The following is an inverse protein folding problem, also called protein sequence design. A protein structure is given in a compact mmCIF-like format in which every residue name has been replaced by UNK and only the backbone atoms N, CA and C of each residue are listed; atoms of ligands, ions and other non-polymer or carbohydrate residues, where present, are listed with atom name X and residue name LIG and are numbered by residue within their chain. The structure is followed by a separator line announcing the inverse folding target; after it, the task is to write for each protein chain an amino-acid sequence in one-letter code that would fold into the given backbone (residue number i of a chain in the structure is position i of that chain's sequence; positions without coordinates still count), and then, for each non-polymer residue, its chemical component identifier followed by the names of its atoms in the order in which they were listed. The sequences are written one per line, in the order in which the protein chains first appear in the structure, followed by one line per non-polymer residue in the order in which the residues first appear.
data_IF_572894753647
#
_entry.id   IF_572894753647
#
_cell.length_a   1.000
_cell.length_b   1.000
_cell.length_c   1.000
_cell.angle_alpha   90.00
_cell.angle_beta   90.00
_cell.angle_gamma   90.00
#
_symmetry.space_group_name_H-M   'P 1'
#
loop_
_entity.id
_entity.type
_entity.pdbx_description
1 polymer ?
#
# COMPACT_ATOMS: atom_id res chain seq x y z
N UNK A 1 51.57 34.96 41.37
CA UNK A 1 51.21 36.11 40.52
C UNK A 1 49.84 35.29 39.29
N UNK A 2 48.80 35.53 39.54
CA UNK A 2 48.11 36.70 38.74
C UNK A 2 47.17 35.66 37.24
N UNK A 3 46.08 35.89 37.23
CA UNK A 3 45.13 35.66 36.05
C UNK A 3 45.54 34.90 34.70
N UNK A 4 44.81 34.14 34.35
CA UNK A 4 43.89 34.25 33.45
C UNK A 4 42.43 33.69 33.26
N UNK A 5 41.46 34.24 33.56
CA UNK A 5 40.17 34.50 33.56
C UNK A 5 40.20 33.93 31.75
N UNK A 6 38.41 33.27 31.71
CA UNK A 6 37.80 33.32 30.59
C UNK A 6 38.17 33.30 28.97
N UNK A 7 38.02 32.26 28.52
CA UNK A 7 36.47 32.34 27.29
C UNK A 7 35.92 31.05 27.14
N UNK A 8 34.66 30.82 27.99
CA UNK A 8 33.76 30.00 27.10
C UNK A 8 33.28 30.32 26.09
N UNK A 9 33.49 30.96 24.94
CA UNK A 9 32.82 30.97 23.40
C UNK A 9 31.47 29.82 23.47
N UNK A 10 30.16 29.99 24.17
CA UNK A 10 29.23 29.86 23.89
C UNK A 10 28.71 29.88 22.49
N UNK A 11 28.84 28.84 21.42
CA UNK A 11 28.40 28.50 20.00
C UNK A 11 26.96 28.08 20.07
N UNK A 12 26.26 29.33 20.51
CA UNK A 12 24.33 28.98 20.57
C UNK A 12 24.48 29.30 18.84
N UNK A 13 24.19 27.82 18.65
CA UNK A 13 23.68 27.28 17.21
C UNK A 13 22.74 27.82 17.25
N UNK A 14 21.73 28.52 16.05
CA UNK A 14 20.13 29.46 16.29
C UNK A 14 19.94 28.06 15.71
N UNK A 15 19.21 27.85 16.12
CA UNK A 15 17.53 26.97 16.15
C UNK A 15 16.99 27.89 14.99
N UNK A 16 16.93 28.21 13.61
CA UNK A 16 16.42 28.48 12.95
C UNK A 16 14.70 27.50 12.86
N UNK A 17 13.89 27.90 13.33
CA UNK A 17 12.18 27.54 12.97
C UNK A 17 12.22 27.23 11.53
N UNK A 18 12.16 25.85 11.32
CA UNK A 18 11.70 25.40 9.69
C UNK A 18 10.20 25.33 9.70
N UNK A 19 10.17 26.54 9.62
CA UNK A 19 8.36 26.44 9.68
C UNK A 19 8.26 25.57 8.39
N UNK A 20 7.55 24.87 8.82
CA UNK A 20 6.69 23.50 7.87
C UNK A 20 5.02 23.96 7.51
N UNK A 21 5.40 24.70 6.62
CA UNK A 21 3.89 25.13 5.75
C UNK A 21 3.59 23.85 5.01
N UNK A 22 2.62 23.51 5.82
CA UNK A 22 1.36 22.64 4.94
C UNK A 22 1.00 22.84 3.77
N UNK A 23 1.24 22.49 2.30
CA UNK A 23 0.17 22.85 1.43
C UNK A 23 -1.24 22.80 1.81
N UNK A 24 -2.03 23.51 0.92
CA UNK A 24 -3.45 23.10 0.79
C UNK A 24 -4.01 22.55 0.22
N UNK A 25 -4.68 21.41 0.77
CA UNK A 25 -5.82 20.24 0.12
C UNK A 25 -6.44 20.84 -1.11
N UNK A 26 -5.92 20.40 -2.08
CA UNK A 26 -6.61 20.66 -3.62
C UNK A 26 -7.57 19.26 -4.42
N UNK A 27 -8.60 19.88 -4.77
CA UNK A 27 -9.84 18.62 -5.75
C UNK A 27 -8.41 17.75 -6.14
N UNK A 28 -7.61 18.13 -7.25
CA UNK A 28 -7.34 17.63 -7.91
C UNK A 28 -5.94 16.54 -6.74
N UNK A 29 -5.71 16.83 -5.69
CA UNK A 29 -5.05 15.93 -4.80
C UNK A 29 -5.79 15.01 -3.97
N UNK A 30 -6.83 15.10 -3.48
CA UNK A 30 -7.98 13.98 -3.98
C UNK A 30 -7.94 13.00 -4.42
N UNK A 31 -8.02 13.52 -5.68
CA UNK A 31 -8.45 12.77 -6.83
C UNK A 31 -6.82 11.93 -7.27
N UNK A 32 -5.32 12.53 -6.68
CA UNK A 32 -4.10 11.84 -7.43
C UNK A 32 -4.29 10.45 -6.65
N UNK A 33 -2.91 9.85 -7.40
CA UNK A 33 -2.39 9.11 -7.05
C UNK A 33 -0.95 9.88 -6.26
N UNK A 34 -0.42 8.83 -4.63
CA UNK A 34 -1.09 7.59 -4.00
C UNK A 34 -2.28 8.34 -3.31
N UNK A 35 -3.06 7.38 -2.33
CA UNK A 35 -4.27 7.93 -1.58
C UNK A 35 -3.54 8.94 -0.61
N UNK A 36 -4.74 9.61 -0.25
CA UNK A 36 -4.47 10.63 0.89
C UNK A 36 -3.85 10.15 2.68
N UNK A 37 -4.79 9.04 2.72
CA UNK A 37 -4.74 8.23 3.67
C UNK A 37 -3.87 6.75 3.58
N UNK A 38 -2.74 7.32 2.87
CA UNK A 38 -1.82 6.06 2.27
C UNK A 38 -2.11 4.76 1.74
N UNK A 39 -1.28 3.78 1.39
CA UNK A 39 -1.91 2.57 1.04
C UNK A 39 -3.02 1.99 1.52
N UNK A 40 -4.80 1.89 0.97
CA UNK A 40 -5.38 0.89 1.67
C UNK A 40 -4.67 -0.15 2.12
N UNK A 41 -5.63 -1.51 2.90
CA UNK A 41 -4.86 -2.92 2.67
C UNK A 41 -6.95 -3.67 2.29
N UNK A 42 -6.65 -4.49 1.91
CA UNK A 42 -7.71 -5.42 1.95
C UNK A 42 -7.82 -6.99 2.09
N UNK A 43 -9.30 -7.52 1.83
CA UNK A 43 -8.81 -9.01 1.97
C UNK A 43 -8.00 -9.49 2.93
N UNK A 44 -7.17 -9.47 3.89
CA UNK A 44 -6.55 -9.58 4.89
C UNK A 44 -6.86 -11.11 4.97
N UNK A 45 -6.07 -12.40 4.82
CA UNK A 45 -6.03 -13.60 5.34
C UNK A 45 -4.84 -14.00 5.82
N UNK A 46 -4.67 -14.75 7.14
CA UNK A 46 -3.85 -15.82 7.33
C UNK A 46 -3.54 -17.00 6.67
N UNK A 47 -2.52 -17.61 6.32
CA UNK A 47 -1.99 -18.56 5.55
C UNK A 47 -2.83 -19.40 6.39
N UNK A 48 -3.05 -20.81 6.23
CA UNK A 48 -3.55 -21.65 6.78
C UNK A 48 -2.32 -22.33 7.81
N UNK A 49 -1.25 -22.37 7.44
CA UNK A 49 -0.09 -22.59 8.47
C UNK A 49 0.50 -21.63 9.11
N UNK A 50 -0.28 -20.76 9.11
CA UNK A 50 0.22 -19.43 9.89
C UNK A 50 1.60 -18.88 10.30
N UNK A 51 2.13 -18.62 8.78
CA UNK A 51 3.69 -18.44 8.57
C UNK A 51 3.48 -16.85 8.13
N UNK A 52 2.22 -16.84 7.36
CA UNK A 52 1.47 -15.77 6.61
C UNK A 52 0.61 -15.07 6.59
N UNK A 53 0.68 -13.85 6.80
CA UNK A 53 -0.67 -12.77 6.22
C UNK A 53 -0.41 -12.29 5.28
N UNK A 54 -1.42 -12.64 4.00
CA UNK A 54 -1.61 -12.14 2.73
C UNK A 54 -2.85 -10.84 2.90
N UNK A 55 -2.71 -10.30 1.64
CA UNK A 55 -3.50 -9.03 1.51
C UNK A 55 -3.63 -8.37 0.12
N UNK A 56 -4.68 -7.40 -0.37
CA UNK A 56 -4.63 -7.00 -1.60
C UNK A 56 -3.85 -5.21 -0.89
N UNK A 57 -3.35 -4.99 -1.82
CA UNK A 57 -3.10 -3.73 -1.41
C UNK A 57 -2.98 -2.75 -3.10
N UNK A 58 -3.17 -1.53 -2.99
CA UNK A 58 -3.38 -0.59 -3.95
C UNK A 58 -1.75 -0.58 -4.24
N UNK A 59 -1.67 0.06 -6.00
CA UNK A 59 -0.46 0.37 -5.98
C UNK A 59 0.16 1.67 -6.01
N UNK A 60 1.68 1.74 -5.98
CA UNK A 60 1.55 3.69 -5.37
C UNK A 60 1.78 4.69 -7.12
N UNK A 61 1.15 3.86 -8.18
CA UNK A 61 0.96 4.29 -9.64
C UNK A 61 -0.16 4.75 -9.91
N UNK A 62 -1.53 3.15 -9.22
CA UNK A 62 -2.58 3.52 -9.39
C UNK A 62 -3.38 3.18 -8.37
N UNK A 63 -3.80 3.61 -7.57
CA UNK A 63 -4.83 3.46 -6.27
C UNK A 63 -5.67 2.42 -6.45
N UNK A 64 -6.60 2.48 -7.64
CA UNK A 64 -7.31 1.87 -7.91
C UNK A 64 -7.14 0.28 -8.83
N UNK A 65 -5.96 -0.06 -8.66
CA UNK A 65 -5.13 -1.18 -9.21
C UNK A 65 -4.51 -2.04 -7.95
N UNK A 66 -5.39 -3.33 -7.72
CA UNK A 66 -4.64 -3.98 -6.85
C UNK A 66 -3.91 -5.18 -6.79
N UNK A 67 -2.58 -5.38 -6.55
CA UNK A 67 -1.58 -7.02 -6.35
C UNK A 67 -1.93 -7.30 -5.01
N UNK A 68 -1.64 -8.53 -4.43
CA UNK A 68 -1.20 -9.83 -3.93
C UNK A 68 -0.25 -9.07 -3.10
N UNK A 69 -0.26 -9.00 -1.49
CA UNK A 69 1.16 -8.76 -0.84
C UNK A 69 1.11 -9.97 -0.06
N UNK A 70 2.29 -10.00 0.65
CA UNK A 70 2.37 -10.99 1.78
C UNK A 70 2.97 -10.23 3.16
N UNK A 71 2.81 -10.25 3.96
CA UNK A 71 3.59 -10.22 5.12
C UNK A 71 4.14 -11.58 6.12
N UNK A 72 5.23 -11.67 5.52
CA UNK A 72 6.41 -13.06 6.34
C UNK A 72 6.41 -12.92 7.63
N UNK A 73 5.92 -13.37 8.08
CA UNK A 73 5.89 -13.54 9.95
C UNK A 73 7.23 -14.23 10.72
N UNK A 74 8.01 -14.45 9.65
CA UNK A 74 9.32 -14.96 10.09
C UNK A 74 10.78 -14.15 10.11
N UNK A 75 10.86 -13.25 9.06
CA UNK A 75 11.45 -12.38 8.74
C UNK A 75 10.69 -10.78 9.14
N UNK A 76 9.85 -10.78 9.30
CA UNK A 76 8.60 -9.25 9.69
C UNK A 76 8.75 -8.63 8.45
N UNK A 77 8.88 -9.26 7.30
CA UNK A 77 8.91 -8.29 6.21
C UNK A 77 7.82 -8.15 4.82
N UNK A 78 7.44 -7.15 4.25
CA UNK A 78 6.49 -7.18 3.14
C UNK A 78 6.60 -7.27 2.04
N UNK A 79 6.59 -8.10 1.22
CA UNK A 79 7.19 -8.20 -0.32
C UNK A 79 5.60 -8.61 -1.12
N UNK A 80 5.41 -7.81 -2.44
CA UNK A 80 4.42 -8.01 -3.25
C UNK A 80 4.20 -10.09 -3.90
N UNK A 81 3.85 -10.79 -3.62
CA UNK A 81 3.46 -11.93 -4.07
C UNK A 81 3.22 -12.11 -5.27
N UNK A 82 2.11 -11.26 -5.99
CA UNK A 82 1.79 -11.77 -7.66
C UNK A 82 1.56 -10.12 -7.97
N UNK A 83 2.25 -9.93 -8.84
CA UNK A 83 1.72 -8.69 -9.82
C UNK A 83 0.85 -8.84 -10.98
N UNK A 84 -0.75 -8.07 -10.51
CA UNK A 84 -1.34 -8.48 -11.46
C UNK A 84 -1.13 -8.02 -12.64
N UNK A 85 -0.57 -6.90 -13.37
CA UNK A 85 -0.27 -6.75 -14.79
C UNK A 85 0.31 -7.79 -15.41
N UNK A 86 1.19 -8.33 -14.61
CA UNK A 86 2.17 -9.30 -14.99
C UNK A 86 1.02 -10.57 -15.37
N UNK A 87 0.42 -10.90 -14.59
CA UNK A 87 -0.45 -12.13 -14.58
C UNK A 87 -1.52 -11.95 -15.94
N UNK A 88 -2.38 -10.41 -16.07
CA UNK A 88 -3.36 -10.03 -16.85
C UNK A 88 -2.54 -9.08 -17.46
N UNK A 89 -2.01 -8.10 -18.61
CA UNK A 89 -1.60 -6.92 -19.21
C UNK A 89 -2.80 -6.19 -19.65
N UNK A 90 -3.80 -7.13 -19.82
CA UNK A 90 -4.83 -6.18 -20.66
C UNK A 90 -6.31 -6.88 -20.18
N UNK A 91 -7.05 -6.25 -19.50
CA UNK A 91 -8.25 -7.01 -18.66
C UNK A 91 -9.14 -6.55 -19.17
N UNK A 92 -10.54 -7.82 -19.51
CA UNK A 92 -11.27 -7.71 -20.90
C UNK A 92 -12.26 -8.69 -19.33
N UNK A 93 -13.76 -7.88 -19.19
CA UNK A 93 -14.36 -7.73 -18.54
C UNK A 93 -15.57 -8.25 -19.18
N UNK A 94 -16.45 -9.28 -18.83
CA UNK A 94 -17.82 -9.60 -19.63
C UNK A 94 -18.92 -8.78 -19.30
N UNK A 95 -19.64 -8.63 -19.50
CA UNK A 95 -21.33 -7.45 -19.30
C UNK A 95 -21.71 -8.30 -17.88
N UNK A 96 -21.37 -9.24 -17.19
CA UNK A 96 -21.69 -10.10 -15.95
C UNK A 96 -20.92 -9.83 -15.20
N UNK A 97 -19.46 -9.61 -15.30
CA UNK A 97 -18.68 -9.48 -14.54
C UNK A 97 -18.93 -7.97 -13.88
N UNK A 98 -18.84 -6.89 -15.20
CA UNK A 98 -18.95 -5.60 -15.06
C UNK A 98 -20.23 -5.56 -14.17
N UNK A 99 -21.63 -6.14 -13.93
CA UNK A 99 -22.98 -6.02 -13.27
C UNK A 99 -22.28 -6.38 -12.08
N UNK A 100 -21.96 -7.49 -12.13
CA UNK A 100 -21.69 -7.83 -10.78
C UNK A 100 -20.24 -6.67 -9.71
N UNK A 101 -19.30 -6.28 -10.53
CA UNK A 101 -18.30 -5.29 -9.83
C UNK A 101 -19.65 -3.83 -9.80
N UNK A 102 -20.71 -3.65 -10.36
CA UNK A 102 -21.21 -2.00 -9.92
C UNK A 102 -22.13 -2.68 -8.65
N UNK A 103 -22.78 -3.78 -8.52
CA UNK A 103 -23.35 -4.08 -7.65
C UNK A 103 -22.84 -4.27 -6.09
N UNK A 104 -21.28 -4.57 -6.22
CA UNK A 104 -20.77 -4.66 -5.16
C UNK A 104 -19.49 -3.29 -5.06
N UNK A 105 -19.85 -2.44 -5.66
CA UNK A 105 -19.10 -1.26 -5.82
C UNK A 105 -17.64 -1.22 -6.08
N UNK A 106 -17.44 -2.13 -6.70
CA UNK A 106 -15.91 -2.20 -7.57
C UNK A 106 -15.56 -2.25 -8.63
N UNK A 107 -16.79 -1.57 -9.35
CA UNK A 107 -16.41 -1.18 -10.57
C UNK A 107 -15.18 -0.46 -11.04
N UNK A 108 -14.63 0.59 -9.97
CA UNK A 108 -13.57 1.36 -10.19
C UNK A 108 -12.60 0.49 -10.25
N UNK A 109 -12.13 -0.62 -9.83
CA UNK A 109 -11.21 -1.14 -9.28
C UNK A 109 -10.63 -2.26 -10.45
N UNK A 110 -10.15 -2.78 -10.93
CA UNK A 110 -8.98 -3.69 -11.47
C UNK A 110 -7.50 -4.43 -10.66
N UNK A 111 -7.14 -5.25 -11.38
CA UNK A 111 -6.32 -6.25 -11.04
C UNK A 111 -6.81 -6.91 -10.17
N UNK A 112 -6.09 -8.03 -9.06
CA UNK A 112 -6.67 -8.80 -8.29
C UNK A 112 -7.75 -8.49 -7.09
N UNK A 113 -8.76 -8.44 -7.27
CA UNK A 113 -10.12 -7.99 -6.10
C UNK A 113 -10.21 -9.15 -5.31
N UNK A 114 -10.23 -9.96 -5.67
CA UNK A 114 -10.26 -11.28 -4.29
C UNK A 114 -9.30 -12.63 -4.56
N UNK A 115 -9.10 -13.64 -3.16
CA UNK A 115 -8.24 -14.73 -3.36
C UNK A 115 -8.64 -15.73 -2.36
N UNK A 116 -8.05 -16.53 -2.60
CA UNK A 116 -8.52 -17.93 -1.50
C UNK A 116 -6.80 -18.35 -1.58
N UNK A 117 -6.84 -19.20 0.14
CA UNK A 117 -6.00 -20.14 0.27
C UNK A 117 -6.27 -21.45 -0.16
N UNK A 118 -5.57 -22.53 -0.24
CA UNK A 118 -6.14 -23.87 -0.41
C UNK A 118 -6.25 -24.38 0.99
N UNK A 119 -6.81 -25.42 1.15
CA UNK A 119 -7.06 -25.86 2.68
C UNK A 119 -5.81 -26.06 3.40
N UNK A 120 -4.87 -26.90 2.34
CA UNK A 120 -3.70 -27.47 2.62
C UNK A 120 -2.33 -25.69 3.16
N UNK A 121 -2.72 -24.65 2.31
CA UNK A 121 -1.69 -23.38 2.70
C UNK A 121 -0.79 -23.61 1.54
N UNK A 122 -0.73 -24.18 0.64
CA UNK A 122 -0.14 -24.50 -0.67
C UNK A 122 -0.25 -23.84 -1.76
N UNK A 123 -1.43 -23.30 -2.24
CA UNK A 123 -1.97 -22.49 -3.27
C UNK A 123 -2.78 -21.42 -2.84
N UNK A 124 -3.00 -20.69 -3.77
CA UNK A 124 -3.75 -19.20 -3.79
C UNK A 124 -4.60 -19.40 -4.96
N UNK A 125 -5.99 -19.43 -4.83
CA UNK A 125 -6.88 -18.80 -6.24
C UNK A 125 -6.95 -17.92 -6.41
N UNK A 126 -7.12 -17.20 -7.15
CA UNK A 126 -6.76 -15.80 -7.89
C UNK A 126 -7.56 -15.90 -8.97
N UNK A 127 -8.69 -15.12 -9.01
CA UNK A 127 -9.91 -14.78 -9.62
C UNK A 127 -8.91 -13.67 -10.90
N UNK A 128 -9.29 -13.83 -11.92
CA UNK A 128 -8.37 -13.13 -12.71
C UNK A 128 -9.86 -12.62 -14.11
N UNK A 129 -10.08 -11.59 -14.55
CA UNK A 129 -10.75 -10.87 -15.38
C UNK A 129 -12.15 -11.11 -15.12
N UNK A 130 -12.58 -12.05 -14.26
CA UNK A 130 -13.77 -12.43 -14.27
C UNK A 130 -14.06 -13.68 -14.54
#
# INVERSE_FOLDING_TARGET
MHFLLLLLASMSAGIVPMTAAAERLTLDRIHADPALSGPGVRQLKVSPDGTRVTFLRARDDNRFQFDLWEFNLRDKRTYRLIDAKALVPTESISLEEQARRERERTAGLSGILDYDWSPDGKQLLVPVAG
#
